data_IF_412019563082
#
_entry.id   IF_412019563082
#
_cell.length_a   1.000
_cell.length_b   1.000
_cell.length_c   1.000
_cell.angle_alpha   90.00
_cell.angle_beta   90.00
_cell.angle_gamma   90.00
#
_symmetry.space_group_name_H-M   'P 1'
#
loop_
_entity.id
_entity.type
_entity.pdbx_description
1 polymer ?
#
# COMPACT_ATOMS: atom_id res chain seq x y z
N UNK A 1 2.29 -12.33 4.24
CA UNK A 1 3.90 -11.15 3.92
C UNK A 1 4.77 -11.93 2.58
N UNK A 2 4.91 -13.04 2.71
CA UNK A 2 6.01 -13.40 1.74
C UNK A 2 5.18 -13.04 0.19
N UNK A 3 3.91 -13.72 0.19
CA UNK A 3 3.46 -14.44 -1.10
C UNK A 3 3.15 -12.76 -2.13
N UNK A 4 3.30 -11.34 -0.87
CA UNK A 4 2.40 -10.33 -1.01
C UNK A 4 4.03 -9.21 -1.80
N UNK A 5 5.08 -9.91 -0.96
CA UNK A 5 6.03 -9.73 -1.66
C UNK A 5 6.85 -10.32 -3.09
N UNK A 6 6.71 -11.39 -3.20
CA UNK A 6 6.74 -11.89 -4.49
C UNK A 6 5.73 -11.68 -5.36
N UNK A 7 4.47 -11.21 -5.41
CA UNK A 7 4.21 -10.69 -6.46
C UNK A 7 4.30 -9.38 -6.54
N UNK A 8 4.64 -8.37 -5.78
CA UNK A 8 5.03 -7.29 -6.09
C UNK A 8 6.11 -7.23 -6.77
N UNK A 9 7.31 -7.80 -6.37
CA UNK A 9 8.65 -8.14 -7.44
C UNK A 9 8.40 -9.14 -8.67
N UNK A 10 7.62 -10.00 -8.79
CA UNK A 10 7.23 -10.09 -10.07
C UNK A 10 6.27 -9.28 -11.06
N UNK A 11 5.48 -8.44 -10.61
CA UNK A 11 4.97 -7.07 -11.03
C UNK A 11 5.67 -6.17 -11.76
N UNK A 12 6.87 -5.39 -10.40
CA UNK A 12 7.96 -4.47 -11.19
C UNK A 12 9.23 -5.26 -11.99
N UNK A 13 9.34 -6.46 -11.91
CA UNK A 13 10.56 -7.42 -12.73
C UNK A 13 10.37 -7.41 -13.90
N UNK A 14 8.90 -7.65 -14.47
CA UNK A 14 8.19 -7.94 -15.38
C UNK A 14 8.29 -6.45 -15.75
N UNK A 15 7.93 -5.29 -15.25
CA UNK A 15 8.06 -3.91 -15.78
C UNK A 15 9.55 -3.26 -16.17
N UNK A 16 10.44 -4.16 -15.81
CA UNK A 16 12.10 -3.77 -15.97
C UNK A 16 12.44 -2.80 -14.66
N UNK A 17 11.77 -2.95 -13.39
CA UNK A 17 11.68 -2.00 -12.38
C UNK A 17 12.00 -0.64 -12.88
N UNK A 18 11.44 -0.07 -14.21
CA UNK A 18 10.88 1.14 -14.75
C UNK A 18 10.40 1.84 -14.14
N UNK A 19 10.68 2.95 -13.13
CA UNK A 19 9.99 3.85 -12.47
C UNK A 19 10.07 5.15 -13.13
N UNK A 20 8.38 5.34 -13.64
CA UNK A 20 8.32 6.73 -14.01
C UNK A 20 8.56 7.81 -13.62
N UNK A 21 9.34 8.43 -13.88
CA UNK A 21 8.87 9.85 -12.95
C UNK A 21 7.83 10.99 -13.01
N UNK A 22 6.94 10.22 -13.79
CA UNK A 22 5.75 10.82 -14.07
C UNK A 22 4.64 10.92 -13.10
N UNK A 23 4.57 9.31 -12.11
CA UNK A 23 3.65 9.13 -11.72
C UNK A 23 4.01 8.33 -10.39
N UNK A 24 3.07 9.30 -9.60
CA UNK A 24 3.16 8.42 -7.75
C UNK A 24 2.05 8.47 -7.71
N UNK A 25 1.54 7.25 -6.25
CA UNK A 25 0.74 7.48 -5.47
C UNK A 25 0.14 8.50 -4.88
N UNK A 26 -1.20 8.43 -4.79
CA UNK A 26 -1.85 9.96 -3.91
C UNK A 26 -1.14 10.22 -2.78
N UNK A 27 -0.70 11.61 -2.62
CA UNK A 27 -0.51 11.55 -0.77
C UNK A 27 -1.16 11.84 0.05
N UNK A 28 -2.55 12.32 -0.57
CA UNK A 28 -3.94 12.23 0.45
C UNK A 28 -4.01 11.13 1.17
N UNK A 29 -4.17 11.75 2.82
CA UNK A 29 -4.78 10.70 3.91
C UNK A 29 -2.49 9.59 4.23
N UNK A 30 -1.99 9.99 2.78
CA UNK A 30 -0.62 9.15 3.64
C UNK A 30 -0.14 9.37 5.15
N UNK A 31 0.47 8.13 5.59
CA UNK A 31 1.18 8.44 6.86
C UNK A 31 2.38 9.55 6.55
N UNK A 32 2.74 10.72 8.18
CA UNK A 32 3.21 11.36 7.96
C UNK A 32 4.93 10.79 7.58
N UNK A 33 5.25 9.11 8.19
CA UNK A 33 6.14 8.72 8.24
C UNK A 33 6.84 8.47 6.88
N UNK A 34 5.37 8.31 6.05
CA UNK A 34 6.35 7.82 4.45
C UNK A 34 6.82 9.65 4.10
N UNK A 35 6.31 10.25 4.31
CA UNK A 35 6.56 11.45 3.30
C UNK A 35 7.83 11.63 4.44
N UNK A 36 8.14 11.64 5.60
CA UNK A 36 9.50 11.40 6.61
C UNK A 36 10.32 11.02 5.85
N UNK A 37 10.06 9.55 5.02
CA UNK A 37 11.09 8.78 4.64
C UNK A 37 11.61 9.26 2.67
N UNK A 38 10.50 9.33 2.32
CA UNK A 38 10.85 9.83 1.26
C UNK A 38 11.88 11.26 1.24
N UNK A 39 11.62 12.03 2.08
CA UNK A 39 12.56 13.71 2.26
C UNK A 39 14.22 12.75 2.80
N UNK A 40 14.14 11.76 3.56
CA UNK A 40 15.59 11.31 3.45
C UNK A 40 15.71 9.93 2.46
N UNK A 41 15.94 10.04 0.95
CA UNK A 41 16.30 9.41 -0.16
C UNK A 41 15.77 7.91 0.36
N UNK A 42 14.64 7.38 1.22
CA UNK A 42 14.19 6.26 1.83
C UNK A 42 15.22 5.93 2.33
N UNK A 43 16.58 6.05 2.90
CA UNK A 43 17.57 5.16 3.37
C UNK A 43 17.48 5.25 4.53
N UNK A 44 16.53 5.61 5.83
CA UNK A 44 16.22 5.56 7.03
C UNK A 44 14.75 5.05 7.71
N UNK A 45 14.58 4.26 8.10
CA UNK A 45 13.23 3.89 9.06
C UNK A 45 12.69 4.84 9.54
N UNK A 46 11.45 5.21 9.34
CA UNK A 46 11.32 6.03 10.47
C UNK A 46 10.84 5.62 11.90
N UNK A 47 10.99 6.34 12.99
CA UNK A 47 10.71 5.72 14.57
C UNK A 47 8.82 5.80 14.52
N UNK A 48 8.61 4.16 14.04
CA UNK A 48 6.66 4.29 14.80
C UNK A 48 6.35 4.45 16.42
N UNK A 49 6.02 5.66 16.40
CA UNK A 49 5.79 5.87 18.39
C UNK A 49 4.10 5.85 18.37
N UNK A 50 3.45 5.28 17.51
CA UNK A 50 2.02 4.81 18.22
C UNK A 50 1.74 4.14 16.88
N UNK A 51 1.62 2.67 17.09
CA UNK A 51 1.26 1.63 16.81
C UNK A 51 0.17 1.38 15.77
N UNK A 52 -0.88 2.01 16.58
CA UNK A 52 -2.55 2.50 16.43
C UNK A 52 -2.48 3.53 15.50
N UNK A 53 -2.25 4.73 15.88
CA UNK A 53 -2.17 5.83 15.27
C UNK A 53 -1.74 5.06 13.51
N UNK A 54 -0.67 4.73 13.57
CA UNK A 54 0.27 4.58 12.09
C UNK A 54 -0.92 3.85 11.34
N UNK A 55 -1.29 2.26 12.48
CA UNK A 55 -2.12 1.64 11.39
C UNK A 55 -3.65 2.49 10.54
N UNK A 56 -4.19 3.20 11.71
CA UNK A 56 -5.55 4.16 11.39
C UNK A 56 -4.83 4.82 9.82
N UNK A 57 -3.87 5.43 9.81
CA UNK A 57 -3.44 6.33 9.16
C UNK A 57 -3.06 5.85 8.06
N UNK A 58 -2.52 4.08 8.03
CA UNK A 58 -2.52 2.78 6.65
C UNK A 58 -3.83 3.14 6.03
N UNK A 59 -4.41 2.25 6.71
CA UNK A 59 -5.65 1.83 6.45
C UNK A 59 -6.48 3.31 5.53
N UNK A 60 -6.58 4.63 6.11
CA UNK A 60 -7.47 5.70 5.75
C UNK A 60 -6.19 5.58 4.29
N UNK A 61 -5.22 5.71 4.01
CA UNK A 61 -4.90 6.45 3.25
C UNK A 61 -4.60 5.13 1.47
N UNK A 62 -4.43 3.21 2.27
CA UNK A 62 -4.97 2.70 1.63
C UNK A 62 -6.65 2.72 1.00
N UNK A 63 -7.29 2.91 1.60
CA UNK A 63 -8.54 2.76 1.16
C UNK A 63 -8.48 4.32 0.16
N UNK A 64 -8.01 5.25 0.34
CA UNK A 64 -8.22 6.38 -0.75
C UNK A 64 -7.03 6.36 -1.65
N UNK A 65 -6.30 5.11 -1.53
CA UNK A 65 -5.55 4.86 -3.32
C UNK A 65 -6.23 3.86 -4.01
N UNK A 66 -7.40 3.11 -3.32
CA UNK A 66 -7.82 2.14 -4.18
C UNK A 66 -9.18 2.73 -5.00
N UNK A 67 -9.88 2.57 -6.32
CA UNK A 67 -10.73 2.50 -7.05
C UNK A 67 -12.16 3.16 -6.19
N UNK A 68 -12.51 3.66 -6.71
CA UNK A 68 -13.84 4.19 -5.90
C UNK A 68 -14.70 3.27 -5.99
N UNK A 69 -15.32 2.10 -7.15
CA UNK A 69 -15.94 1.21 -7.11
C UNK A 69 -15.62 0.26 -5.97
N UNK A 70 -13.79 0.22 -5.59
CA UNK A 70 -13.74 -1.01 -3.97
C UNK A 70 -14.54 -0.23 -2.85
N UNK A 71 -14.16 1.24 -3.04
CA UNK A 71 -14.91 1.55 -1.62
C UNK A 71 -16.12 1.93 -1.39
N UNK A 72 -16.24 0.89 0.05
CA UNK A 72 -17.88 0.53 0.61
C UNK A 72 -17.50 1.90 1.82
N UNK A 73 -19.25 1.93 2.02
CA UNK A 73 -18.95 2.58 3.57
C UNK A 73 -18.05 2.07 5.22
N UNK A 74 -17.93 1.16 4.94
CA UNK A 74 -16.92 0.75 6.17
C UNK A 74 -15.75 0.61 6.11
N UNK A 75 -14.81 1.34 5.65
CA UNK A 75 -13.32 0.97 5.36
C UNK A 75 -13.11 0.14 4.72
N UNK A 76 -11.63 -0.39 5.12
CA UNK A 76 -10.70 -1.89 4.09
C UNK A 76 -11.93 -3.70 4.29
N UNK A 77 -12.87 -3.06 5.92
CA UNK A 77 -13.31 -3.93 6.20
C UNK A 77 -14.90 -4.40 5.17
N UNK A 78 -14.86 -3.40 4.12
CA UNK A 78 -15.83 -3.02 3.40
C UNK A 78 -15.62 -3.14 1.69
N UNK A 79 -14.10 -3.59 1.48
CA UNK A 79 -13.87 -2.82 0.33
C UNK A 79 -14.11 -4.01 -0.98
N UNK A 80 -14.79 -3.42 -2.12
CA UNK A 80 -15.37 -4.48 -2.70
C UNK A 80 -14.49 -5.95 -3.45
N UNK A 81 -14.33 -6.73 -3.48
CA UNK A 81 -13.19 -7.66 -4.03
C UNK A 81 -14.31 -8.23 -5.68
N UNK A 82 -14.94 -7.99 -6.16
CA UNK A 82 -15.96 -7.97 -7.62
C UNK A 82 -16.20 -6.71 -7.87
N UNK A 83 -16.61 -6.30 -9.29
CA UNK A 83 -17.26 -5.50 -10.05
C UNK A 83 -15.98 -4.30 -10.78
N UNK A 84 -14.79 -4.72 -10.36
CA UNK A 84 -14.01 -3.98 -11.25
C UNK A 84 -12.78 -5.04 -12.68
N UNK A 85 -12.70 -4.37 -13.14
CA UNK A 85 -11.79 -4.74 -14.31
C UNK A 85 -12.15 -3.79 -15.96
N UNK A 86 -12.64 -3.02 -15.69
CA UNK A 86 -12.84 -1.95 -16.96
C UNK A 86 -11.42 -1.33 -17.31
N UNK A 87 -11.03 -1.13 -18.21
CA UNK A 87 -9.89 -0.21 -18.75
C UNK A 87 -9.37 0.91 -17.65
N UNK A 88 -8.59 1.00 -17.45
CA UNK A 88 -7.84 2.29 -16.30
C UNK A 88 -8.28 2.37 -14.95
N UNK A 89 -8.95 1.07 -14.53
CA UNK A 89 -9.85 1.28 -13.20
C UNK A 89 -8.44 1.70 -12.06
N UNK A 90 -7.42 0.66 -12.33
CA UNK A 90 -6.55 0.26 -11.55
C UNK A 90 -5.17 1.40 -11.64
N UNK A 91 -5.19 1.87 -12.78
CA UNK A 91 -4.32 3.31 -12.92
C UNK A 91 -3.93 4.02 -11.75
N UNK A 92 -4.70 4.04 -11.32
CA UNK A 92 -4.49 5.11 -9.49
C UNK A 92 -3.41 3.93 -8.95
N UNK A 93 -3.45 3.06 -8.82
CA UNK A 93 -2.63 1.86 -7.62
C UNK A 93 -1.73 1.21 -8.40
N UNK A 94 -1.61 1.02 -9.63
CA UNK A 94 -0.83 0.96 -10.65
C UNK A 94 0.16 1.71 -11.65
N UNK A 95 1.12 1.74 -9.97
CA UNK A 95 2.30 2.47 -10.23
C UNK A 95 3.38 2.12 -9.60
N UNK A 96 4.48 2.28 -11.09
CA UNK A 96 5.89 1.41 -10.63
C UNK A 96 6.92 2.00 -10.05
N UNK A 97 7.75 1.31 -9.67
CA UNK A 97 9.38 2.16 -8.81
C UNK A 97 8.54 2.46 -7.39
N UNK A 98 9.18 3.13 -7.00
CA UNK A 98 9.62 3.85 -5.62
C UNK A 98 8.70 4.79 -4.87
N UNK A 99 7.85 5.07 -5.95
CA UNK A 99 6.45 6.17 -5.56
C UNK A 99 5.39 5.19 -5.72
N UNK A 100 5.24 3.56 -5.70
CA UNK A 100 4.23 2.81 -6.46
C UNK A 100 4.59 1.88 -4.65
N UNK A 101 3.78 0.92 -5.08
CA UNK A 101 3.50 -0.06 -4.11
C UNK A 101 4.34 -0.01 -3.34
N UNK A 102 5.40 -0.16 -3.58
CA UNK A 102 6.46 -0.51 -2.66
C UNK A 102 6.78 0.43 -1.24
N UNK A 103 5.82 1.60 -1.84
CA UNK A 103 5.82 2.51 -0.56
C UNK A 103 4.63 1.90 0.38
N UNK A 104 3.55 1.07 0.06
CA UNK A 104 2.76 0.50 1.34
C UNK A 104 3.13 -0.71 1.43
N UNK A 105 3.75 -1.07 0.83
CA UNK A 105 4.34 -2.95 1.30
C UNK A 105 5.55 -2.09 2.52
N UNK A 106 6.44 -1.30 2.59
CA UNK A 106 7.19 -0.83 3.41
C UNK A 106 6.54 -0.04 4.55
N UNK A 107 5.43 0.25 4.22
CA UNK A 107 4.63 0.81 5.67
C UNK A 107 3.81 -0.50 6.39
N UNK A 108 3.58 -1.03 5.56
CA UNK A 108 3.07 -2.75 6.04
C UNK A 108 4.10 -3.19 7.09
N UNK A 109 5.66 -3.12 6.72
CA UNK A 109 7.01 -3.80 7.48
C UNK A 109 6.96 -2.94 8.66
N UNK A 110 6.76 -1.22 8.65
CA UNK A 110 7.26 -1.08 9.85
C UNK A 110 5.66 -0.88 10.30
N UNK A 111 4.87 -1.06 10.56
CA UNK A 111 3.53 -1.49 11.02
C UNK A 111 3.71 -2.88 11.74
N UNK A 112 4.54 -3.91 11.20
CA UNK A 112 4.69 -5.37 11.75
C UNK A 112 5.25 -5.21 12.27
N UNK A 113 6.43 -4.31 12.51
CA UNK A 113 7.80 -4.50 13.01
C UNK A 113 7.58 -3.53 14.44
N UNK A 114 6.52 -2.52 14.28
CA UNK A 114 6.23 -1.67 15.16
C UNK A 114 4.77 -2.46 16.42
N UNK A 115 4.69 -4.09 16.61
CA UNK A 115 3.89 -4.90 16.93
C UNK A 115 4.81 -6.07 18.25
N UNK A 116 4.37 -6.21 18.82
CA UNK A 116 4.52 -7.24 19.53
C UNK A 116 3.98 -8.64 19.17
N UNK A 117 2.85 -8.73 18.73
CA UNK A 117 2.16 -9.75 18.04
C UNK A 117 1.78 -9.32 16.55
N UNK A 118 1.07 -10.43 15.60
CA UNK A 118 0.61 -10.03 14.59
C UNK A 118 -1.11 -9.24 15.19
N UNK A 119 -1.75 -8.15 14.70
CA UNK A 119 -3.02 -7.62 14.71
C UNK A 119 -3.72 -8.53 13.58
N UNK A 120 -5.53 -8.61 13.63
CA UNK A 120 -6.15 -9.25 12.93
C UNK A 120 -6.15 -7.75 11.70
N UNK A 121 -6.05 -7.06 12.00
CA UNK A 121 -5.97 -5.79 10.85
C UNK A 121 -4.79 -5.63 9.90
N UNK A 122 -3.75 -5.96 10.37
CA UNK A 122 -2.22 -5.90 9.90
C UNK A 122 -2.39 -7.28 9.16
N UNK A 123 -2.89 -8.43 9.64
CA UNK A 123 -2.80 -9.61 8.38
C UNK A 123 -3.67 -9.74 7.69
N UNK A 124 -5.70 -8.62 7.66
CA UNK A 124 -6.39 -8.09 6.60
C UNK A 124 -5.87 -7.33 5.80
N UNK A 125 -5.28 -6.16 6.28
CA UNK A 125 -4.05 -5.55 5.56
C UNK A 125 -3.25 -6.13 4.11
N UNK A 126 -2.38 -7.03 4.66
CA UNK A 126 -1.62 -7.83 4.13
C UNK A 126 -2.51 -8.68 3.08
N UNK A 127 -3.53 -8.93 3.21
CA UNK A 127 -4.80 -10.24 2.85
C UNK A 127 -4.77 -9.10 1.42
N UNK A 128 -5.40 -7.54 1.81
CA UNK A 128 -6.00 -6.76 0.87
C UNK A 128 -5.08 -6.51 -0.22
N UNK A 129 -3.82 -6.01 -0.12
CA UNK A 129 -2.82 -5.35 -0.72
C UNK A 129 -2.29 -6.88 -1.92
N UNK A 130 -2.13 -8.17 -0.83
CA UNK A 130 -1.85 -9.14 -2.19
C UNK A 130 -3.08 -9.48 -3.05
N UNK A 131 -4.63 -9.28 -2.30
CA UNK A 131 -5.66 -9.65 -3.53
C UNK A 131 -5.45 -8.42 -4.83
N UNK A 132 -4.82 -7.01 -4.54
CA UNK A 132 -4.99 -6.49 -5.34
C UNK A 132 -3.56 -6.30 -6.36
N UNK A 133 -2.80 -7.21 -5.41
CA UNK A 133 -1.14 -7.12 -6.48
C UNK A 133 -2.00 -8.35 -7.41
N UNK A 134 -2.16 -9.12 -6.97
CA UNK A 134 -3.28 -10.55 -7.72
C UNK A 134 -4.26 -10.04 -9.65
N UNK A 135 -4.63 -8.82 -9.31
CA UNK A 135 -5.33 -7.65 -10.06
C UNK A 135 -4.46 -7.31 -11.24
N UNK A 136 -3.38 -7.10 -10.96
CA UNK A 136 -2.66 -5.92 -11.32
C UNK A 136 -1.23 -7.24 -12.58
#
# INVERSE_FOLDING_TARGET
>A
WEEMVDLWWNLESAGGFEGGKAKALSSKDRPTEVQWWIQRARKVTPPIKNAAAFAASWMRWWYALNPTWRRGDGGIDSMAREGGGEEGEWDAVDVRGGNGLLSVLVCLKWWRNALEEETKDWVMAVADVTWVLEQL
#
